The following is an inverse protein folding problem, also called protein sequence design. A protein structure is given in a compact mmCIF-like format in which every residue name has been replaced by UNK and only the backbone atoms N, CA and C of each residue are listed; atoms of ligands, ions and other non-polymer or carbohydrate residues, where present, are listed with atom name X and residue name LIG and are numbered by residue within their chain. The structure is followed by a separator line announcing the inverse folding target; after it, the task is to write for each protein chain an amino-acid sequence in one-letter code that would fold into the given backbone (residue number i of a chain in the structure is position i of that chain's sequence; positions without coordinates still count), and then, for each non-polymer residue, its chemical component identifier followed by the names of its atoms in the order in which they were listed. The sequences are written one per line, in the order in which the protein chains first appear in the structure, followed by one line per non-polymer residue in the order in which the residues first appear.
data_IF_199678031079
#
_entry.id   IF_199678031079
#
_cell.length_a   1.000
_cell.length_b   1.000
_cell.length_c   1.000
_cell.angle_alpha   90.00
_cell.angle_beta   90.00
_cell.angle_gamma   90.00
#
_symmetry.space_group_name_H-M   'P 1'
#
loop_
_entity.id
_entity.type
_entity.pdbx_description
1 polymer ?
#
# COMPACT_ATOMS: atom_id res chain seq x y z
N UNK A 1 37.94 20.18 1.15
CA UNK A 1 36.78 21.30 0.92
C UNK A 1 35.99 21.72 -0.30
N UNK A 2 36.73 20.93 -1.31
CA UNK A 2 35.97 21.61 -2.73
C UNK A 2 35.37 20.25 -2.88
N UNK A 3 35.34 18.96 -2.35
CA UNK A 3 34.11 18.09 -2.94
C UNK A 3 32.97 18.19 -1.71
N UNK A 4 32.74 18.53 -0.65
CA UNK A 4 31.68 18.77 0.29
C UNK A 4 30.78 19.76 -0.69
N UNK A 5 31.46 21.09 -0.99
CA UNK A 5 30.56 21.79 -1.92
C UNK A 5 30.02 21.53 -3.27
N UNK A 6 31.09 20.74 -3.90
CA UNK A 6 29.82 19.97 -4.86
C UNK A 6 29.11 18.92 -4.66
N UNK A 7 29.24 18.34 -4.04
CA UNK A 7 28.27 17.56 -3.23
C UNK A 7 26.87 18.21 -3.07
N UNK A 8 27.14 19.47 -2.11
CA UNK A 8 25.60 20.18 -1.86
C UNK A 8 25.13 20.70 -3.32
N UNK A 9 25.96 21.19 -3.98
CA UNK A 9 25.04 21.69 -5.44
C UNK A 9 24.66 20.67 -6.16
N UNK A 10 25.37 19.62 -6.40
CA UNK A 10 24.62 18.32 -6.82
C UNK A 10 23.03 17.96 -6.49
N UNK A 11 23.20 18.00 -5.24
CA UNK A 11 21.68 17.85 -4.16
C UNK A 11 20.92 19.04 -4.09
N UNK A 12 21.09 19.71 -4.46
CA UNK A 12 20.55 20.77 -4.92
C UNK A 12 19.50 20.93 -6.78
N UNK A 13 20.12 20.26 -7.28
CA UNK A 13 20.15 20.30 -8.64
C UNK A 13 19.35 18.70 -8.62
N UNK A 14 19.33 18.00 -8.35
CA UNK A 14 18.62 16.94 -8.44
C UNK A 14 17.29 17.48 -7.18
N UNK A 15 16.94 17.63 -6.06
CA UNK A 15 16.24 18.55 -5.64
C UNK A 15 15.07 19.41 -6.86
N UNK A 16 15.92 20.17 -7.76
CA UNK A 16 15.41 21.24 -8.90
C UNK A 16 14.43 19.94 -9.46
N UNK A 17 15.36 19.08 -10.29
CA UNK A 17 14.75 18.47 -10.98
C UNK A 17 13.55 17.70 -10.70
N UNK A 18 13.16 17.06 -9.18
CA UNK A 18 12.69 16.50 -9.14
C UNK A 18 10.75 17.13 -9.00
N UNK A 19 10.91 18.42 -8.10
CA UNK A 19 10.07 19.81 -8.29
C UNK A 19 9.69 20.24 -9.73
N UNK A 20 10.63 20.31 -10.77
CA UNK A 20 10.27 20.85 -12.06
C UNK A 20 9.22 19.74 -12.88
N UNK A 21 9.89 18.05 -12.51
CA UNK A 21 9.25 17.18 -13.18
C UNK A 21 7.32 17.20 -12.51
N UNK A 22 7.62 17.11 -11.47
CA UNK A 22 6.11 17.38 -10.68
C UNK A 22 5.68 18.66 -11.02
N UNK A 23 6.28 19.48 -11.30
CA UNK A 23 5.25 20.43 -12.14
C UNK A 23 4.85 20.70 -13.59
N UNK A 24 5.50 19.55 -13.87
CA UNK A 24 5.61 19.41 -15.72
C UNK A 24 4.86 18.40 -16.14
N UNK A 25 4.22 17.14 -14.98
CA UNK A 25 3.51 16.47 -14.61
C UNK A 25 1.77 16.98 -14.16
N UNK A 26 1.89 17.95 -14.06
CA UNK A 26 0.75 19.09 -13.17
C UNK A 26 0.26 18.56 -11.71
N UNK A 27 1.42 17.96 -11.47
CA UNK A 27 1.52 17.40 -9.89
C UNK A 27 0.08 15.80 -9.85
N UNK A 28 -0.25 15.09 -11.26
CA UNK A 28 -1.16 13.78 -11.08
C UNK A 28 -0.25 12.69 -10.76
N UNK A 29 0.60 12.54 -10.41
CA UNK A 29 1.21 11.08 -10.57
C UNK A 29 2.18 11.49 -9.20
N UNK A 30 3.00 9.63 -8.92
CA UNK A 30 3.23 8.92 -7.96
C UNK A 30 4.36 9.56 -8.09
N UNK A 31 5.38 9.02 -6.90
CA UNK A 31 6.94 9.16 -6.91
C UNK A 31 7.61 8.41 -8.25
N UNK A 32 7.23 6.31 -8.29
CA UNK A 32 7.52 5.84 -9.05
C UNK A 32 7.70 6.81 -10.53
N UNK A 33 6.93 7.25 -10.88
CA UNK A 33 6.57 8.16 -11.90
C UNK A 33 7.11 8.94 -12.72
N UNK A 34 7.98 10.02 -10.82
CA UNK A 34 8.48 11.26 -11.59
C UNK A 34 9.82 10.43 -11.76
N UNK A 35 10.18 9.55 -11.02
CA UNK A 35 11.52 8.65 -11.39
C UNK A 35 11.28 8.23 -12.71
N UNK A 36 10.58 7.45 -13.64
CA UNK A 36 10.64 6.91 -14.81
C UNK A 36 10.58 8.34 -15.48
N UNK A 37 10.13 9.42 -15.29
CA UNK A 37 10.59 10.58 -15.96
C UNK A 37 11.61 10.93 -15.92
N UNK A 38 12.29 11.42 -14.79
CA UNK A 38 13.77 11.66 -15.19
C UNK A 38 14.89 11.08 -15.18
N UNK A 39 14.53 9.69 -15.17
CA UNK A 39 15.10 8.14 -15.90
C UNK A 39 15.20 8.49 -17.63
N UNK A 40 14.16 8.95 -17.95
CA UNK A 40 14.01 9.06 -19.30
C UNK A 40 13.61 7.44 -20.11
N UNK A 41 12.64 6.91 -18.84
CA UNK A 41 11.97 5.27 -18.87
C UNK A 41 11.10 5.47 -19.83
N UNK A 42 10.84 4.86 -21.19
CA UNK A 42 10.06 5.37 -22.53
C UNK A 42 8.55 3.72 -21.59
N UNK A 43 7.95 4.28 -20.42
CA UNK A 43 7.12 3.38 -20.27
C UNK A 43 5.62 3.58 -21.16
N UNK A 44 4.71 2.56 -20.96
CA UNK A 44 3.74 2.77 -21.67
C UNK A 44 2.71 4.02 -21.15
N UNK A 45 3.02 4.19 -19.59
CA UNK A 45 2.45 5.42 -19.17
C UNK A 45 2.72 6.80 -19.64
N UNK A 46 4.03 6.87 -19.71
CA UNK A 46 4.66 8.18 -20.31
C UNK A 46 4.74 8.15 -21.71
N UNK A 47 4.35 7.36 -22.20
CA UNK A 47 4.00 7.40 -23.91
C UNK A 47 2.23 7.70 -23.71
N UNK A 48 1.65 7.37 -23.13
CA UNK A 48 0.16 7.70 -22.88
C UNK A 48 0.00 9.02 -22.84
N UNK A 49 0.62 9.49 -21.92
CA UNK A 49 0.75 11.21 -21.71
C UNK A 49 1.75 11.91 -22.45
N UNK A 50 2.05 11.20 -23.50
CA UNK A 50 3.11 12.13 -24.45
C UNK A 50 4.08 12.60 -23.83
N UNK A 51 4.35 12.44 -22.08
CA UNK A 51 5.45 12.92 -21.17
C UNK A 51 6.98 12.64 -21.79
N UNK A 52 7.60 11.79 -22.97
CA UNK A 52 8.21 11.87 -23.64
C UNK A 52 8.86 12.88 -24.01
N UNK A 53 8.31 13.99 -24.73
CA UNK A 53 8.42 15.22 -25.18
C UNK A 53 8.37 16.36 -23.81
N UNK A 54 8.66 16.25 -22.79
CA UNK A 54 8.53 17.07 -21.66
C UNK A 54 10.22 17.14 -21.48
N UNK A 55 10.59 18.31 -21.23
CA UNK A 55 12.20 18.88 -20.79
C UNK A 55 12.85 18.12 -20.10
N UNK A 56 12.33 17.79 -19.34
CA UNK A 56 12.57 17.19 -17.74
C UNK A 56 12.68 15.79 -17.56
N UNK A 57 11.97 15.23 -19.31
CA UNK A 57 12.79 13.48 -19.45
C UNK A 57 13.81 13.60 -19.55
N UNK A 58 14.47 12.48 -18.83
CA UNK A 58 15.93 11.97 -18.97
C UNK A 58 16.80 12.98 -18.59
N UNK A 59 16.02 14.24 -17.61
CA UNK A 59 16.83 15.36 -16.98
C UNK A 59 17.69 14.08 -15.99
N UNK A 60 17.31 13.34 -15.39
CA UNK A 60 18.63 12.81 -14.16
C UNK A 60 18.81 11.11 -14.50
N UNK A 61 18.79 11.03 -15.73
CA UNK A 61 19.64 9.57 -16.46
C UNK A 61 20.39 8.91 -16.12
N UNK A 62 21.55 9.64 -15.11
CA UNK A 62 22.87 9.43 -14.49
C UNK A 62 22.59 9.06 -12.94
N UNK A 63 21.56 9.05 -12.21
CA UNK A 63 21.09 8.86 -11.21
C UNK A 63 20.36 7.53 -11.07
N UNK A 64 20.85 6.47 -9.74
CA UNK A 64 19.77 5.66 -9.92
C UNK A 64 18.90 5.95 -9.05
N UNK A 65 17.46 4.52 -9.25
CA UNK A 65 16.18 4.88 -8.64
C UNK A 65 16.35 5.14 -7.12
N UNK A 66 17.71 4.90 -6.08
CA UNK A 66 17.59 5.03 -4.68
C UNK A 66 17.92 6.06 -4.43
N UNK A 67 18.79 7.07 -5.55
CA UNK A 67 18.83 8.55 -5.29
C UNK A 67 17.85 9.50 -5.23
N UNK A 68 16.95 9.11 -6.31
CA UNK A 68 15.87 9.76 -6.68
C UNK A 68 14.79 9.17 -5.75
N UNK A 69 14.60 8.41 -5.07
CA UNK A 69 13.56 7.92 -3.41
C UNK A 69 14.32 8.88 -2.60
N UNK A 70 15.73 8.79 -2.52
CA UNK A 70 15.85 9.19 -1.03
C UNK A 70 15.91 11.39 -1.31
N UNK A 71 15.97 11.42 -2.23
CA UNK A 71 15.51 12.92 -2.60
C UNK A 71 14.49 13.61 -2.74
N UNK A 72 13.65 12.54 -3.23
CA UNK A 72 11.92 12.67 -2.61
C UNK A 72 11.30 12.38 -1.44
N UNK A 73 12.21 11.62 -0.67
CA UNK A 73 11.72 11.68 0.84
C UNK A 73 12.10 12.70 1.43
N UNK A 74 13.39 12.97 1.41
CA UNK A 74 14.02 13.94 2.35
C UNK A 74 13.10 15.49 1.86
N UNK A 75 12.83 15.73 0.65
CA UNK A 75 12.33 16.89 0.07
C UNK A 75 10.60 16.81 0.67
N UNK A 76 9.81 15.59 1.20
CA UNK A 76 8.51 15.62 1.79
C UNK A 76 9.37 15.86 3.32
N UNK A 77 9.99 15.10 3.87
CA UNK A 77 10.30 15.44 5.19
C UNK A 77 10.64 16.90 5.87
N UNK A 78 11.26 17.75 4.41
CA UNK A 78 11.98 19.25 4.68
C UNK A 78 10.85 19.69 4.39
N UNK A 79 9.57 19.58 3.76
CA UNK A 79 8.05 20.41 3.25
C UNK A 79 8.15 20.90 2.02
N UNK A 80 9.25 20.36 1.16
CA UNK A 80 9.34 21.07 0.09
C UNK A 80 7.96 20.34 -0.83
N UNK A 81 7.89 19.08 -0.52
CA UNK A 81 6.85 18.54 -1.36
C UNK A 81 5.48 17.90 -0.51
N UNK A 82 4.77 17.63 -0.81
CA UNK A 82 3.84 17.05 -0.17
C UNK A 82 2.73 15.97 -0.76
N UNK A 83 2.59 14.90 -0.33
CA UNK A 83 1.79 13.88 -0.59
C UNK A 83 0.10 13.68 -0.66
N UNK A 84 -0.47 14.27 -1.70
CA UNK A 84 -2.01 13.59 -1.91
C UNK A 84 -2.60 12.43 -0.99
N UNK A 85 -3.02 12.02 -0.14
CA UNK A 85 -3.64 10.80 0.29
C UNK A 85 -4.68 10.52 0.06
N UNK A 86 -5.48 11.57 -0.19
CA UNK A 86 -6.99 11.27 -0.91
C UNK A 86 -6.80 11.01 -2.30
N UNK A 87 -5.74 11.00 -2.86
CA UNK A 87 -5.63 11.07 -4.50
C UNK A 87 -4.55 10.27 -3.93
N UNK A 88 -4.41 8.87 -3.95
CA UNK A 88 -3.50 7.79 -3.92
C UNK A 88 -2.29 7.97 -3.85
N UNK A 89 -1.80 9.12 -3.45
CA UNK A 89 -0.42 9.11 -2.86
C UNK A 89 0.16 10.05 -3.89
N UNK A 90 -0.51 10.55 -4.49
CA UNK A 90 -0.13 12.17 -5.29
C UNK A 90 0.93 12.62 -4.72
N UNK A 91 2.19 13.01 -5.92
CA UNK A 91 3.46 14.14 -5.25
C UNK A 91 2.44 15.30 -5.51
N UNK A 92 2.41 16.32 -5.06
CA UNK A 92 2.55 17.85 -5.16
C UNK A 92 3.49 18.70 -4.18
N UNK A 93 4.11 19.73 -4.86
CA UNK A 93 4.53 20.98 -4.62
C UNK A 93 4.05 21.65 -3.77
N UNK A 94 4.93 21.56 -3.04
CA UNK A 94 4.27 22.98 -1.08
C UNK A 94 4.87 24.36 -1.80
N UNK A 95 3.99 25.65 -1.35
CA UNK A 95 4.87 26.93 -1.44
C UNK A 95 6.53 27.00 -0.98
N UNK A 96 6.65 26.32 -0.43
CA UNK A 96 8.53 26.37 0.22
C UNK A 96 9.10 25.61 -1.02
N UNK A 97 8.38 24.58 -1.81
CA UNK A 97 8.80 23.87 -3.06
C UNK A 97 9.33 24.94 -4.13
N UNK A 98 8.29 25.57 -4.05
CA UNK A 98 7.91 26.82 -5.24
C UNK A 98 9.07 28.00 -5.27
N UNK A 99 9.14 28.50 -3.71
CA UNK A 99 10.18 28.70 -3.12
C UNK A 99 11.85 28.49 -3.70
N UNK A 100 11.95 27.59 -2.87
CA UNK A 100 13.31 26.80 -3.13
C UNK A 100 13.67 26.81 -4.78
N UNK A 101 12.86 26.17 -5.65
CA UNK A 101 12.60 26.47 -7.37
C UNK A 101 13.34 28.60 -7.66
N UNK A 102 12.97 28.81 -6.99
CA UNK A 102 13.22 30.34 -7.41
C UNK A 102 14.59 30.76 -6.98
N UNK A 103 14.72 30.49 -5.65
CA UNK A 103 16.27 30.53 -4.92
C UNK A 103 16.55 29.21 -3.90
N UNK A 104 17.33 28.22 -4.46
CA UNK A 104 17.69 27.17 -3.64
C UNK A 104 18.51 27.41 -3.05
N UNK A 105 18.25 26.82 -1.70
CA UNK A 105 19.31 26.81 -0.29
C UNK A 105 19.79 25.27 -0.30
N UNK A 106 20.42 25.10 0.86
CA UNK A 106 21.27 24.10 0.88
C UNK A 106 20.19 22.79 1.41
N UNK A 107 20.67 21.90 0.57
CA UNK A 107 19.88 20.40 0.88
C UNK A 107 20.41 19.33 1.17
N UNK A 108 19.99 18.67 2.21
CA UNK A 108 20.76 17.21 3.01
C UNK A 108 20.14 15.93 2.62
N UNK A 109 20.65 15.16 1.56
CA UNK A 109 20.07 13.96 1.54
C UNK A 109 21.08 13.04 2.33
N UNK A 110 20.06 12.44 3.56
CA UNK A 110 20.45 11.13 4.02
C UNK A 110 20.92 10.16 2.80
N UNK A 111 22.09 9.68 2.41
CA UNK A 111 22.41 8.56 1.59
C UNK A 111 21.65 7.31 2.61
N UNK A 112 20.68 6.09 1.96
CA UNK A 112 20.13 5.45 2.16
C UNK A 112 21.65 4.10 2.18
N UNK A 113 21.94 3.85 3.65
CA UNK A 113 23.23 2.99 3.73
C UNK A 113 22.55 1.61 3.50
N UNK A 114 22.89 0.88 2.51
CA UNK A 114 22.17 -0.79 3.23
C UNK A 114 22.30 -1.19 4.08
N UNK A 115 20.87 -1.07 4.71
CA UNK A 115 20.47 -1.69 5.61
C UNK A 115 20.50 -3.12 5.99
N UNK A 116 22.19 -3.76 5.79
CA UNK A 116 21.74 -5.01 6.37
C UNK A 116 21.17 -4.69 8.05
N UNK A 117 20.29 -6.14 8.76
CA UNK A 117 19.91 -5.76 9.63
C UNK A 117 21.25 -5.65 11.42
N UNK A 118 21.10 -4.35 11.82
CA UNK A 118 21.39 -4.14 13.09
C UNK A 118 20.89 -3.09 13.48
N UNK A 119 20.07 -3.51 15.03
CA UNK A 119 19.65 -2.28 15.71
C UNK A 119 20.36 -1.52 16.35
N UNK A 120 20.05 -0.07 15.85
CA UNK A 120 20.47 0.93 17.55
C UNK A 120 19.92 1.96 16.79
N UNK A 121 19.25 2.51 18.03
CA UNK A 121 18.14 3.69 18.64
C UNK A 121 18.68 5.36 18.16
N UNK A 122 17.43 5.57 17.28
CA UNK A 122 17.65 7.19 17.59
C UNK A 122 16.37 7.95 18.33
N UNK A 123 16.16 8.92 19.01
CA UNK A 123 15.10 9.18 19.58
C UNK A 123 14.17 10.30 18.66
N UNK A 124 12.80 9.98 18.74
CA UNK A 124 11.38 10.81 18.03
C UNK A 124 11.85 11.97 18.70
N UNK A 125 11.55 13.26 18.08
CA UNK A 125 11.27 14.75 18.27
C UNK A 125 10.22 15.00 17.55
N UNK A 126 8.73 14.92 17.94
CA UNK A 126 7.89 15.79 17.90
C UNK A 126 7.33 16.34 16.04
N UNK A 127 6.17 16.23 15.87
CA UNK A 127 5.63 17.06 14.66
C UNK A 127 4.90 16.75 13.84
N UNK A 128 4.04 15.84 13.12
CA UNK A 128 2.76 15.99 12.77
C UNK A 128 3.40 15.61 10.98
N UNK A 129 3.35 14.38 10.62
CA UNK A 129 3.08 13.92 9.29
C UNK A 129 3.26 12.50 9.09
N UNK A 130 2.45 12.28 8.97
CA UNK A 130 1.67 10.44 8.85
C UNK A 130 3.40 9.38 7.26
N UNK A 131 4.10 9.73 8.45
CA UNK A 131 5.23 8.68 8.13
C UNK A 131 5.22 7.16 9.24
N UNK A 132 5.15 6.56 8.31
CA UNK A 132 5.03 4.70 8.66
C UNK A 132 6.05 4.90 9.69
N UNK A 133 5.89 4.57 11.31
CA UNK A 133 6.94 4.28 12.27
C UNK A 133 7.40 3.17 11.89
N UNK A 134 8.74 3.47 11.65
CA UNK A 134 9.26 1.87 11.23
C UNK A 134 9.63 0.63 12.05
N UNK A 135 9.51 1.19 13.83
CA UNK A 135 9.87 0.55 14.94
C UNK A 135 8.27 -0.42 15.46
N UNK A 136 7.38 0.57 15.14
CA UNK A 136 6.00 -0.02 15.28
C UNK A 136 5.76 -1.17 14.29
N UNK A 137 6.00 -1.01 13.24
CA UNK A 137 5.59 -1.44 11.91
C UNK A 137 6.41 -2.93 11.53
N UNK A 138 7.93 -2.85 12.11
CA UNK A 138 8.35 -3.99 12.78
C UNK A 138 7.89 -5.01 13.59
N UNK A 139 7.60 -4.06 14.61
CA UNK A 139 6.82 -5.12 16.26
C UNK A 139 5.59 -6.06 15.53
N UNK A 140 4.96 -5.23 14.53
CA UNK A 140 3.52 -5.37 14.03
C UNK A 140 3.56 -6.84 13.48
N UNK A 141 4.84 -6.65 12.28
CA UNK A 141 5.18 -7.99 11.78
C UNK A 141 5.51 -9.06 12.59
N UNK A 142 5.80 -9.16 13.47
CA UNK A 142 6.40 -9.97 14.13
C UNK A 142 5.41 -10.57 14.97
N UNK A 143 4.50 -9.76 15.91
CA UNK A 143 3.04 -10.26 16.29
C UNK A 143 2.44 -10.66 15.55
N UNK A 144 1.82 -10.34 14.24
CA UNK A 144 1.81 -11.05 12.79
C UNK A 144 1.99 -12.90 12.71
N UNK A 145 3.36 -12.91 12.23
CA UNK A 145 4.32 -14.05 12.50
C UNK A 145 3.69 -14.74 13.53
N UNK A 146 4.16 -14.04 14.70
CA UNK A 146 3.49 -15.22 15.94
C UNK A 146 2.42 -15.63 15.77
N UNK A 147 1.15 -14.71 15.77
CA UNK A 147 -0.04 -15.48 15.61
C UNK A 147 -0.50 -16.22 14.53
N UNK A 148 0.41 -16.30 13.50
CA UNK A 148 0.70 -16.75 12.23
C UNK A 148 0.83 -18.07 12.42
N UNK A 149 1.56 -18.55 13.25
CA UNK A 149 1.74 -19.78 13.46
C UNK A 149 1.31 -20.74 14.71
N UNK A 150 1.03 -19.28 15.17
CA UNK A 150 -0.47 -20.14 16.50
C UNK A 150 -1.38 -20.50 16.21
N UNK A 151 -2.22 -19.72 15.05
CA UNK A 151 -3.24 -19.98 14.53
C UNK A 151 -3.13 -21.17 13.03
N UNK A 152 -1.71 -21.14 12.79
CA UNK A 152 -1.64 -22.39 11.21
C UNK A 152 -2.04 -21.87 10.23
N UNK A 153 -2.24 -20.35 10.05
CA UNK A 153 -3.01 -19.81 8.99
C UNK A 153 -1.69 -18.58 8.33
N UNK A 154 -1.62 -18.64 7.14
CA UNK A 154 -0.86 -18.02 6.57
C UNK A 154 -0.21 -16.08 6.83
N UNK A 155 0.85 -15.39 7.18
CA UNK A 155 0.70 -14.51 7.69
C UNK A 155 -0.59 -12.97 6.95
N UNK A 156 -0.79 -12.46 5.74
CA UNK A 156 -1.64 -12.34 5.31
C UNK A 156 -3.13 -12.49 5.30
N UNK A 157 -3.26 -13.56 6.13
CA UNK A 157 -4.70 -14.04 6.26
C UNK A 157 -4.80 -13.24 7.31
N UNK A 158 -4.19 -12.81 8.70
CA UNK A 158 -4.53 -12.17 9.71
C UNK A 158 -4.36 -10.56 9.31
N UNK A 159 -3.42 -9.81 8.93
CA UNK A 159 -3.23 -8.66 8.08
C UNK A 159 -2.38 -8.25 6.30
N UNK A 160 -2.98 -7.63 6.32
CA UNK A 160 -1.99 -7.74 4.74
C UNK A 160 -0.87 -6.41 4.89
N UNK A 161 0.15 -6.19 4.83
CA UNK A 161 1.36 -5.12 4.75
C UNK A 161 0.63 -4.12 4.69
N UNK A 162 -0.06 -3.59 3.75
CA UNK A 162 -0.42 -2.11 3.44
C UNK A 162 -1.70 -1.97 4.87
N UNK A 163 -2.44 -2.35 5.54
CA UNK A 163 -2.89 -2.73 6.61
C UNK A 163 -2.36 -2.49 7.91
N UNK A 164 -0.62 -3.49 8.28
CA UNK A 164 0.18 -2.93 9.02
C UNK A 164 1.00 -1.80 8.97
N UNK A 165 0.86 -1.07 7.59
CA UNK A 165 1.86 -0.35 7.37
C UNK A 165 0.73 1.23 8.02
N UNK A 166 -0.23 1.01 7.37
CA UNK A 166 -1.54 1.75 8.03
C UNK A 166 -1.71 1.89 10.05
N UNK A 167 -1.85 0.66 10.25
CA UNK A 167 -1.15 0.61 11.86
C UNK A 167 -0.30 1.96 12.40
N UNK A 168 1.05 1.39 11.46
CA UNK A 168 1.89 1.94 12.18
C UNK A 168 2.04 3.66 11.61
N UNK A 169 1.15 4.53 11.18
CA UNK A 169 0.92 5.41 10.50
C UNK A 169 -0.27 6.28 11.00
N UNK A 170 -1.22 5.24 12.02
CA UNK A 170 -2.65 6.19 12.45
C UNK A 170 -3.08 5.78 13.60
N UNK A 171 -2.01 4.58 14.22
CA UNK A 171 -1.50 4.64 15.93
C UNK A 171 -3.00 3.93 16.00
N UNK A 172 -4.04 2.55 15.59
CA UNK A 172 -4.93 2.80 16.05
C UNK A 172 -5.29 2.08 17.66
N UNK A 173 -6.20 2.11 18.63
CA UNK A 173 -5.67 1.64 19.84
C UNK A 173 -6.66 0.96 20.86
N UNK A 174 -8.07 1.71 19.96
CA UNK A 174 -9.13 0.26 20.02
C UNK A 174 -9.49 -0.41 18.75
N UNK A 175 -10.36 -1.17 19.08
CA UNK A 175 -10.94 -2.28 18.08
C UNK A 175 -11.95 -1.30 17.31
N UNK A 176 -12.60 -0.17 17.65
CA UNK A 176 -13.39 0.40 16.81
C UNK A 176 -12.53 1.66 15.77
N UNK A 177 -11.28 2.18 16.36
CA UNK A 177 -10.09 2.26 15.73
C UNK A 177 -9.68 1.83 14.61
N UNK A 178 -9.13 0.57 14.91
CA UNK A 178 -8.58 -0.70 14.10
C UNK A 178 -9.47 -0.65 12.77
N UNK A 179 -11.15 -0.68 12.99
CA UNK A 179 -11.95 -1.39 12.02
C UNK A 179 -11.92 -0.47 10.82
N UNK A 180 -11.52 0.72 11.20
CA UNK A 180 -11.25 2.29 10.01
C UNK A 180 -9.77 1.69 9.07
N UNK A 181 -8.99 0.73 9.54
CA UNK A 181 -7.83 0.51 8.72
C UNK A 181 -8.36 0.41 7.65
N UNK A 182 -7.54 0.36 6.37
CA UNK A 182 -7.86 -0.32 4.91
C UNK A 182 -7.80 -1.68 5.57
N UNK A 183 -8.76 -2.48 4.70
CA UNK A 183 -8.16 -4.23 5.28
C UNK A 183 -8.64 -4.69 6.37
N UNK A 184 -9.43 -3.66 7.37
CA UNK A 184 -9.54 -4.23 8.87
C UNK A 184 -10.90 -3.79 8.64
N UNK A 185 -12.09 -5.39 8.80
CA UNK A 185 -13.58 -4.91 8.97
C UNK A 185 -13.50 -5.05 10.37
N UNK A 186 -14.72 -5.40 10.62
CA UNK A 186 -15.39 -5.57 12.20
C UNK A 186 -14.40 -6.76 12.40
N UNK A 187 -15.16 -8.02 12.04
CA UNK A 187 -14.72 -9.65 12.01
C UNK A 187 -12.78 -9.38 12.12
N UNK A 188 -12.06 -8.96 11.74
CA UNK A 188 -10.70 -9.33 11.83
C UNK A 188 -10.83 -8.71 12.74
N UNK A 189 -10.99 -7.14 13.43
CA UNK A 189 -10.62 -6.45 14.23
C UNK A 189 -10.89 -7.47 15.21
N UNK A 190 -12.57 -7.83 15.51
CA UNK A 190 -12.83 -8.62 16.49
C UNK A 190 -11.70 -9.40 17.12
N UNK A 191 -11.16 -10.94 15.71
CA UNK A 191 -10.61 -11.98 16.31
C UNK A 191 -9.36 -12.01 16.55
N UNK A 192 -8.83 -10.66 15.80
CA UNK A 192 -7.36 -10.80 15.76
C UNK A 192 -6.55 -9.43 16.73
N UNK A 193 -7.54 -7.96 16.31
CA UNK A 193 -7.06 -6.68 16.73
C UNK A 193 -6.70 -6.56 18.41
N UNK A 194 -7.56 -7.31 19.34
CA UNK A 194 -6.86 -6.98 20.75
C UNK A 194 -5.46 -7.15 20.98
N UNK A 195 -5.13 -7.95 20.39
CA UNK A 195 -3.41 -7.79 20.85
C UNK A 195 -2.54 -6.82 19.76
N UNK A 196 -2.82 -6.44 18.81
CA UNK A 196 -2.31 -5.46 18.01
C UNK A 196 -2.66 -3.96 18.93
N UNK A 197 -3.88 -3.78 19.12
CA UNK A 197 -4.11 -2.54 19.49
C UNK A 197 -3.67 -2.39 21.21
N UNK A 198 -3.34 -3.50 22.11
CA UNK A 198 -2.49 -3.76 22.94
C UNK A 198 -1.04 -3.21 23.34
N UNK A 199 -0.17 -3.71 22.09
CA UNK A 199 0.84 -3.31 21.64
C UNK A 199 1.26 -2.38 21.23
N UNK A 200 0.28 -1.34 20.28
CA UNK A 200 0.58 0.03 19.93
C UNK A 200 -0.02 0.83 21.07
N UNK A 201 -1.21 0.76 22.03
CA UNK A 201 -0.92 1.64 22.92
C UNK A 201 0.27 1.49 23.71
N UNK A 202 0.79 0.86 23.96
CA UNK A 202 1.80 0.32 24.91
C UNK A 202 3.00 1.26 24.32
N UNK A 203 3.25 1.06 22.92
CA UNK A 203 4.18 1.66 22.23
C UNK A 203 4.15 3.08 21.99
N UNK A 204 2.81 3.79 21.52
CA UNK A 204 2.56 4.93 22.17
C UNK A 204 2.91 6.04 23.64
N UNK A 205 2.90 4.92 24.82
CA UNK A 205 2.79 5.19 25.35
C UNK A 205 4.47 5.22 26.00
N UNK A 206 5.39 4.01 25.85
CA UNK A 206 6.46 4.61 25.94
C UNK A 206 7.06 5.70 25.56
N UNK A 207 6.87 5.87 24.09
CA UNK A 207 7.76 6.68 22.94
C UNK A 207 7.04 8.01 22.80
N UNK A 208 5.85 8.25 24.08
CA UNK A 208 5.21 9.68 24.41
C UNK A 208 4.50 10.18 22.81
N UNK A 209 4.06 9.23 22.00
CA UNK A 209 3.17 9.75 20.73
C UNK A 209 1.88 10.18 21.29
N UNK A 210 1.81 11.54 20.49
CA UNK A 210 0.65 12.51 20.52
C UNK A 210 0.10 12.11 18.98
N UNK A 211 -1.05 10.83 19.22
CA UNK A 211 -1.83 10.47 18.03
C UNK A 211 -2.97 11.74 17.77
N UNK A 212 -2.54 11.67 16.19
CA UNK A 212 -4.01 12.27 15.52
C UNK A 212 -5.39 12.23 16.18
N UNK A 213 -5.78 13.66 16.86
CA UNK A 213 -6.55 13.58 17.81
C UNK A 213 -8.19 13.61 16.60
N UNK A 214 -7.84 13.31 15.24
CA UNK A 214 -8.83 13.50 14.29
C UNK A 214 -9.22 11.97 13.64
N UNK A 215 -9.08 10.67 14.93
CA UNK A 215 -9.86 9.56 14.59
C UNK A 215 -11.38 9.05 14.28
N UNK A 216 -12.46 10.49 14.33
CA UNK A 216 -13.44 10.87 14.65
C UNK A 216 -13.70 9.52 12.99
N UNK A 217 -14.27 8.61 13.05
CA UNK A 217 -14.94 7.97 12.38
C UNK A 217 -16.09 8.38 11.68
N UNK A 218 -15.27 8.50 10.35
CA UNK A 218 -15.86 8.93 9.27
C UNK A 218 -16.46 7.69 8.63
N UNK A 219 -17.41 7.28 8.65
CA UNK A 219 -18.53 6.36 8.37
C UNK A 219 -18.66 6.62 6.56
N UNK A 220 -18.08 5.96 5.60
CA UNK A 220 -18.13 6.01 4.38
C UNK A 220 -19.33 5.26 3.69
N UNK A 221 -20.89 6.12 4.15
CA UNK A 221 -22.16 5.63 3.81
C UNK A 221 -21.76 4.54 2.59
N UNK A 222 -21.73 5.53 1.42
CA UNK A 222 -21.85 5.05 -0.33
C UNK A 222 -21.13 3.90 -0.67
N UNK A 223 -19.93 3.43 -0.13
CA UNK A 223 -18.70 2.32 -0.20
C UNK A 223 -19.80 0.86 0.66
N UNK A 224 -20.62 1.25 1.88
CA UNK A 224 -21.47 0.02 2.65
C UNK A 224 -22.39 -0.28 1.25
N UNK A 225 -23.26 0.50 0.98
CA UNK A 225 -24.34 0.00 0.22
C UNK A 225 -24.14 -0.83 -0.75
N UNK A 226 -22.73 -0.78 -1.73
CA UNK A 226 -22.34 -1.79 -2.70
C UNK A 226 -21.88 -3.03 -2.03
N UNK A 227 -21.35 -3.04 -1.02
CA UNK A 227 -20.65 -3.76 -0.52
C UNK A 227 -21.46 -4.80 0.00
N UNK A 228 -22.85 -3.95 0.87
CA UNK A 228 -24.11 -5.31 1.03
C UNK A 228 -25.19 -5.45 -0.22
N UNK A 229 -24.88 -4.72 -1.07
CA UNK A 229 -25.15 -5.59 -2.14
C UNK A 229 -24.87 -6.42 -3.05
N UNK A 230 -23.41 -6.56 -2.83
CA UNK A 230 -22.44 -7.65 -3.29
C UNK A 230 -22.82 -9.22 -2.42
N UNK A 231 -22.77 -8.61 -0.87
CA UNK A 231 -23.37 -9.89 -0.23
C UNK A 231 -24.33 -10.49 -0.60
N UNK A 232 -25.39 -9.44 -0.11
CA UNK A 232 -26.64 -10.22 -0.81
C UNK A 232 -26.99 -10.99 -2.07
N UNK A 233 -26.34 -10.77 -2.89
CA UNK A 233 -26.25 -11.10 -4.38
C UNK A 233 -25.66 -12.59 -4.48
N UNK A 234 -24.12 -12.88 -3.60
CA UNK A 234 -23.20 -13.73 -3.63
C UNK A 234 -24.33 -15.23 -2.28
N UNK A 235 -25.17 -14.59 -1.38
CA UNK A 235 -25.92 -15.42 -0.22
C UNK A 235 -27.53 -15.84 -1.27
N UNK A 236 -27.64 -15.47 -2.11
CA UNK A 236 -28.65 -15.56 -2.96
C UNK A 236 -28.19 -16.88 -4.13
N UNK A 237 -26.66 -16.81 -3.89
CA UNK A 237 -26.25 -17.59 -4.72
C UNK A 237 -26.24 -17.42 -6.42
N UNK A 238 -26.14 -15.57 -6.53
CA UNK A 238 -26.33 -15.20 -8.10
C UNK A 238 -25.01 -15.65 -8.72
N UNK A 239 -24.81 -15.89 -9.88
CA UNK A 239 -23.31 -15.66 -10.89
C UNK A 239 -23.05 -14.74 -10.46
N UNK A 240 -21.25 -14.73 -10.88
CA UNK A 240 -20.87 -13.44 -10.41
C UNK A 240 -20.68 -12.50 -11.31
N UNK A 241 -20.53 -12.95 -12.56
CA UNK A 241 -20.47 -12.06 -13.72
C UNK A 241 -21.93 -11.44 -14.04
N UNK A 242 -22.63 -12.26 -13.13
CA UNK A 242 -24.37 -11.86 -13.57
C UNK A 242 -24.32 -10.76 -12.66
N UNK A 243 -23.81 -10.52 -11.45
CA UNK A 243 -23.50 -9.44 -10.41
C UNK A 243 -22.71 -8.58 -11.26
N UNK A 244 -21.82 -8.22 -11.50
CA UNK A 244 -21.30 -7.35 -12.50
C UNK A 244 -22.01 -6.63 -13.26
N UNK A 245 -22.37 -7.47 -14.07
CA UNK A 245 -23.29 -7.22 -15.21
C UNK A 245 -24.70 -6.29 -14.62
N UNK A 246 -24.99 -6.66 -13.65
CA UNK A 246 -26.51 -6.03 -12.54
C UNK A 246 -25.41 -4.47 -12.28
N UNK A 247 -24.51 -4.43 -12.24
CA UNK A 247 -24.30 -3.39 -11.39
C UNK A 247 -23.17 -2.56 -12.39
N UNK A 248 -23.39 -2.86 -13.68
CA UNK A 248 -22.96 -2.16 -14.51
C UNK A 248 -21.02 -1.71 -14.39
N UNK A 249 -20.49 -2.88 -13.78
CA UNK A 249 -18.84 -2.79 -13.62
C UNK A 249 -18.50 -3.90 -14.25
N UNK A 250 -17.21 -3.91 -14.88
CA UNK A 250 -16.17 -4.50 -15.12
C UNK A 250 -16.15 -5.88 -14.23
N UNK A 251 -15.99 -7.49 -14.15
CA UNK A 251 -15.81 -8.66 -13.79
C UNK A 251 -14.95 -8.21 -13.07
N UNK A 252 -13.16 -8.11 -13.34
CA UNK A 252 -12.09 -7.26 -12.63
C UNK A 252 -12.69 -6.63 -11.42
N UNK A 253 -13.46 -5.53 -11.53
CA UNK A 253 -13.88 -4.51 -10.67
C UNK A 253 -14.58 -5.27 -9.30
N UNK A 254 -15.18 -6.33 -10.14
CA UNK A 254 -16.34 -6.92 -9.32
C UNK A 254 -15.26 -7.90 -8.20
N UNK A 255 -14.13 -8.24 -8.91
CA UNK A 255 -13.35 -9.59 -8.30
C UNK A 255 -12.77 -8.39 -7.15
N UNK A 256 -12.02 -7.23 -7.38
CA UNK A 256 -11.69 -6.38 -6.27
C UNK A 256 -12.40 -6.05 -5.11
N UNK A 257 -13.44 -5.65 -5.41
CA UNK A 257 -14.48 -5.49 -4.65
C UNK A 257 -14.84 -6.93 -3.48
N UNK A 258 -15.08 -7.68 -4.29
CA UNK A 258 -15.33 -9.42 -3.35
C UNK A 258 -13.96 -9.60 -2.09
N UNK A 259 -12.92 -9.54 -2.98
CA UNK A 259 -11.97 -9.21 -2.55
C UNK A 259 -11.44 -8.59 -1.46
N UNK A 260 -11.74 -7.18 -1.51
CA UNK A 260 -11.80 -6.35 -0.63
C UNK A 260 -12.94 -6.32 0.34
N UNK A 261 -14.06 -7.29 0.35
CA UNK A 261 -14.85 -7.55 1.62
C UNK A 261 -14.51 -8.79 2.55
N UNK A 262 -13.88 -9.63 1.58
CA UNK A 262 -12.90 -10.88 2.35
C UNK A 262 -12.06 -10.72 3.29
N UNK A 263 -11.16 -9.54 3.10
CA UNK A 263 -10.08 -9.68 3.23
C UNK A 263 -10.35 -8.51 4.44
N UNK A 264 -11.18 -8.10 4.70
CA UNK A 264 -12.19 -7.08 5.76
C UNK A 264 -12.30 -8.22 7.05
N UNK A 265 -12.49 -9.37 6.59
CA UNK A 265 -13.02 -10.58 7.33
C UNK A 265 -14.76 -11.08 7.19
N UNK A 266 -15.05 -10.30 6.24
CA UNK A 266 -16.50 -11.16 5.87
C UNK A 266 -16.28 -12.53 5.27
N UNK A 267 -16.96 -13.46 5.44
CA UNK A 267 -17.36 -14.45 5.39
C UNK A 267 -18.44 -14.42 4.22
N UNK A 268 -17.67 -14.92 2.86
CA UNK A 268 -18.60 -15.07 1.61
C UNK A 268 -18.62 -16.54 0.71
N UNK A 269 -19.53 -17.47 0.62
CA UNK A 269 -19.20 -18.28 0.01
C UNK A 269 -19.73 -18.32 -1.63
N UNK A 270 -18.46 -18.64 -2.44
CA UNK A 270 -18.37 -18.70 -3.81
C UNK A 270 -18.69 -20.20 -4.39
N UNK A 271 -18.45 -21.47 -3.93
CA UNK A 271 -18.38 -22.49 -3.89
C UNK A 271 -19.47 -22.69 -5.43
N UNK A 272 -20.35 -22.24 -5.10
CA UNK A 272 -21.20 -22.64 -6.27
C UNK A 272 -20.72 -22.13 -7.50
N UNK A 273 -19.99 -20.89 -7.70
CA UNK A 273 -19.68 -20.39 -8.93
C UNK A 273 -18.36 -21.17 -9.56
N UNK A 274 -17.40 -21.25 -8.54
CA UNK A 274 -16.26 -22.14 -8.77
C UNK A 274 -16.51 -23.76 -9.42
N UNK A 275 -17.28 -24.23 -8.83
CA UNK A 275 -18.25 -25.33 -9.31
C UNK A 275 -18.47 -25.85 -10.93
N UNK A 276 -19.10 -24.38 -11.70
CA UNK A 276 -19.35 -23.58 -12.67
C UNK A 276 -18.72 -24.10 -13.76
N UNK A 277 -17.34 -22.92 -13.02
CA UNK A 277 -16.26 -22.74 -13.97
C UNK A 277 -14.85 -23.62 -13.80
N UNK A 278 -14.21 -24.25 -13.12
CA UNK A 278 -13.33 -24.93 -13.16
C UNK A 278 -13.53 -26.46 -12.32
N UNK A 279 -12.86 -26.88 -12.88
CA UNK A 279 -12.99 -28.69 -11.89
C UNK A 279 -12.29 -28.56 -10.64
N UNK A 280 -12.27 -29.80 -9.85
CA UNK A 280 -12.00 -29.90 -8.81
C UNK A 280 -10.16 -29.77 -8.38
N UNK A 281 -9.50 -30.83 -9.21
CA UNK A 281 -8.16 -30.84 -9.09
C UNK A 281 -7.47 -29.53 -9.27
N UNK A 282 -8.00 -28.48 -10.29
CA UNK A 282 -7.48 -27.59 -10.65
C UNK A 282 -7.91 -26.05 -9.42
N UNK A 283 -8.94 -26.17 -9.23
CA UNK A 283 -9.10 -25.63 -7.89
C UNK A 283 -8.76 -25.76 -6.56
N UNK A 284 -7.94 -27.53 -6.50
CA UNK A 284 -6.95 -28.07 -5.70
C UNK A 284 -5.95 -27.48 -5.30
N UNK A 285 -4.88 -27.55 -6.62
CA UNK A 285 -3.71 -26.64 -6.83
C UNK A 285 -3.64 -25.41 -6.39
N UNK A 286 -4.71 -24.68 -7.00
CA UNK A 286 -4.35 -23.06 -6.24
C UNK A 286 -4.61 -23.29 -5.07
N UNK A 287 -5.83 -23.72 -4.45
CA UNK A 287 -5.39 -23.52 -3.09
C UNK A 287 -4.70 -24.18 -2.47
N UNK A 288 -4.06 -24.68 -2.47
CA UNK A 288 -2.90 -26.10 -1.82
C UNK A 288 -1.84 -25.03 -1.68
N UNK A 289 -1.60 -23.97 -3.07
CA UNK A 289 -1.02 -23.42 -3.25
C UNK A 289 -0.67 -21.82 -1.87
N UNK A 290 -1.86 -21.51 -1.76
CA UNK A 290 -2.43 -20.45 -1.10
C UNK A 290 -2.10 -20.87 0.69
N UNK A 291 -2.11 -22.20 0.75
CA UNK A 291 -2.18 -22.44 2.30
C UNK A 291 -0.80 -22.66 2.41
N UNK A 292 0.17 -23.30 1.36
CA UNK A 292 1.25 -23.07 1.62
C UNK A 292 2.63 -21.94 1.47
N UNK A 293 1.90 -20.87 0.70
CA UNK A 293 2.84 -20.06 0.17
C UNK A 293 2.72 -18.67 1.23
N UNK A 294 3.73 -18.08 1.41
CA UNK A 294 3.96 -17.05 2.30
C UNK A 294 3.44 -15.64 1.51
N UNK A 295 3.60 -15.29 0.57
CA UNK A 295 2.69 -14.21 -0.40
C UNK A 295 1.43 -14.76 -0.92
N UNK A 296 0.40 -13.51 -1.28
CA UNK A 296 -1.07 -13.70 -1.73
C UNK A 296 -1.15 -12.71 -3.02
N UNK A 297 0.28 -12.58 -3.53
CA UNK A 297 0.45 -12.32 -4.83
C UNK A 297 -0.13 -12.81 -6.07
N UNK A 298 -0.92 -12.34 -6.46
CA UNK A 298 -1.36 -13.36 -8.48
C UNK A 298 0.06 -13.59 -8.75
N UNK A 299 0.76 -12.86 -9.21
CA UNK A 299 2.09 -13.04 -10.14
C UNK A 299 2.84 -13.65 -9.62
N UNK A 300 3.14 -14.22 -8.16
CA UNK A 300 4.03 -15.25 -7.34
C UNK A 300 2.99 -16.02 -7.44
N UNK A 301 1.81 -16.51 -7.95
CA UNK A 301 0.93 -17.74 -8.11
C UNK A 301 0.85 -18.35 -9.26
N UNK A 302 0.52 -17.64 -10.31
CA UNK A 302 0.43 -17.72 -11.64
C UNK A 302 2.16 -17.99 -11.98
N UNK A 303 3.21 -17.23 -11.86
CA UNK A 303 4.97 -17.98 -11.84
C UNK A 303 5.00 -19.41 -11.38
N UNK A 304 4.40 -20.05 -10.26
CA UNK A 304 4.66 -20.80 -9.49
C UNK A 304 3.62 -22.18 -10.06
N UNK A 305 2.16 -22.28 -10.41
CA UNK A 305 1.42 -22.66 -10.91
C UNK A 305 1.56 -22.99 -12.27
N UNK A 306 1.68 -21.98 -13.19
CA UNK A 306 2.09 -22.31 -14.87
C UNK A 306 0.96 -22.07 -15.64
N UNK A 307 1.39 -21.95 -16.89
CA UNK A 307 0.80 -21.18 -17.85
C UNK A 307 -0.95 -22.02 -17.94
N UNK A 308 -1.45 -23.12 -17.10
CA UNK A 308 -2.28 -23.33 -17.57
C UNK A 308 -3.19 -23.23 -16.65
N UNK A 309 -3.13 -22.09 -15.52
CA UNK A 309 -3.85 -21.23 -15.02
C UNK A 309 -4.23 -19.86 -15.26
N UNK A 310 -5.42 -19.40 -15.42
CA UNK A 310 -5.73 -18.09 -15.37
C UNK A 310 -5.94 -17.03 -14.75
N UNK A 311 -5.56 -15.89 -14.49
CA UNK A 311 -5.22 -14.73 -13.39
C UNK A 311 -6.89 -15.03 -12.28
N UNK A 312 -7.74 -14.73 -13.39
CA UNK A 312 -9.54 -14.72 -12.39
C UNK A 312 -9.10 -16.26 -11.78
N UNK A 313 -9.48 -17.10 -12.60
CA UNK A 313 -9.33 -18.25 -11.30
C UNK A 313 -8.34 -18.35 -10.39
N UNK A 314 -6.93 -17.91 -10.31
CA UNK A 314 -6.23 -18.04 -9.37
C UNK A 314 -6.45 -17.02 -8.47
N UNK A 315 -7.34 -15.54 -8.55
CA UNK A 315 -8.51 -14.61 -7.84
C UNK A 315 -9.30 -15.33 -7.31
N UNK A 316 -10.14 -15.66 -8.01
CA UNK A 316 -11.57 -16.75 -7.46
C UNK A 316 -11.12 -17.52 -6.38
N UNK A 317 -10.11 -18.43 -6.44
CA UNK A 317 -9.63 -19.53 -5.32
C UNK A 317 -9.27 -18.40 -4.47
N UNK A 318 -8.64 -17.62 -4.59
CA UNK A 318 -7.71 -17.06 -3.13
C UNK A 318 -8.80 -16.46 -2.51
N UNK A 319 -10.16 -15.62 -3.21
CA UNK A 319 -11.01 -15.14 -2.49
C UNK A 319 -11.88 -16.58 -1.14
N UNK A 320 -12.04 -17.51 -2.04
CA UNK A 320 -12.30 -19.04 -1.12
C UNK A 320 -11.28 -19.18 -0.38
N UNK A 321 -10.07 -19.29 -0.66
CA UNK A 321 -9.41 -19.91 0.77
C UNK A 321 -9.66 -18.35 1.26
N UNK A 322 -8.92 -17.42 1.20
CA UNK A 322 -9.43 -16.22 2.45
C UNK A 322 -10.48 -16.19 3.09
N UNK A 323 -11.58 -16.15 2.79
CA UNK A 323 -12.89 -16.48 3.47
C UNK A 323 -13.07 -17.78 4.24
N UNK A 324 -12.43 -18.65 3.89
CA UNK A 324 -12.39 -19.64 5.00
C UNK A 324 -11.32 -19.58 6.08
N UNK A 325 -10.41 -19.30 5.56
CA UNK A 325 -9.46 -19.29 6.50
C UNK A 325 -9.41 -18.07 7.68
N UNK A 326 -9.70 -16.86 7.07
CA UNK A 326 -9.67 -15.73 8.00
C UNK A 326 -11.51 -15.61 9.05
N UNK A 327 -11.96 -16.78 8.65
CA UNK A 327 -13.37 -16.53 9.28
C UNK A 327 -13.70 -17.79 10.05
#
# INVERSE_FOLDING_TARGET
SSSAASDVYKRQELLCAVIEAIIAVKENFKADYIIDILQGKETSEVQAHLHEDLEVFGSGMGEEDKTWNAVIRQALIAGYLSKDVEHYGLLKVTEEGHKFLKKPKSFKITEDNDFEETEEEVPARGGGSCAVDPALYSMLKDLRKKLSKKLEVPPYVIFQDPSLEAMATIYPVTLDELQNIPGVGAGKAKRYGEEFCKLIKRHCEENEIERPEDLRVRTVANKSKMKVAIIQAIDRKVALDDIALSKGIEFGELLDEVEAIVYSGTKLNIDYFLEEIMDEDHMLDIYDYFKESTTDKIDDALDELGDDFTEEEVRLVRIKFISEMAN
#
